data_IF_566332103529
#
_entry.id   IF_566332103529
#
_cell.length_a   1.000
_cell.length_b   1.000
_cell.length_c   1.000
_cell.angle_alpha   90.00
_cell.angle_beta   90.00
_cell.angle_gamma   90.00
#
_symmetry.space_group_name_H-M   'P 1'
#
loop_
_entity.id
_entity.type
_entity.pdbx_description
1 polymer ?
#
# COMPACT_ATOMS: atom_id res chain seq x y z
N UNK A 1 60.60 -11.98 22.90
CA UNK A 1 59.77 -12.06 21.18
C UNK A 1 58.78 -12.67 21.39
N UNK A 2 57.74 -11.32 20.97
CA UNK A 2 56.88 -11.30 20.07
C UNK A 2 55.33 -11.70 19.43
N UNK A 3 54.90 -11.38 20.03
CA UNK A 3 53.13 -10.75 18.66
C UNK A 3 52.72 -11.81 18.38
N UNK A 4 51.41 -12.37 18.36
CA UNK A 4 50.39 -12.29 17.18
C UNK A 4 49.13 -12.62 18.52
N UNK A 5 48.58 -11.40 18.78
CA UNK A 5 47.34 -10.77 17.86
C UNK A 5 45.94 -11.69 18.03
N UNK A 6 45.00 -11.19 18.95
CA UNK A 6 43.49 -10.94 18.47
C UNK A 6 42.73 -11.26 17.24
N UNK A 7 42.19 -12.47 17.29
CA UNK A 7 40.89 -12.67 16.29
C UNK A 7 40.10 -13.48 16.73
N UNK A 8 39.12 -12.38 17.69
CA UNK A 8 37.81 -12.73 18.44
C UNK A 8 37.17 -11.29 16.81
N UNK A 9 37.24 -12.06 15.61
CA UNK A 9 36.40 -11.46 14.69
C UNK A 9 35.09 -11.60 14.86
N UNK A 10 34.05 -10.92 15.19
CA UNK A 10 32.96 -10.21 15.21
C UNK A 10 31.94 -11.17 14.01
N UNK A 11 30.68 -11.91 14.48
CA UNK A 11 30.30 -12.18 13.68
C UNK A 11 28.64 -11.18 14.15
N UNK A 12 28.39 -10.32 14.53
CA UNK A 12 27.51 -9.28 15.02
C UNK A 12 26.93 -9.33 13.29
N UNK A 13 26.07 -9.73 13.09
CA UNK A 13 25.27 -9.83 11.86
C UNK A 13 23.91 -8.14 12.35
N UNK A 14 24.85 -7.20 12.00
CA UNK A 14 23.51 -6.37 12.22
C UNK A 14 22.20 -6.53 11.85
N UNK A 15 21.16 -6.24 12.27
CA UNK A 15 20.29 -6.61 12.37
C UNK A 15 19.55 -4.72 12.30
N UNK A 16 20.34 -4.58 10.84
CA UNK A 16 19.94 -3.14 11.09
C UNK A 16 18.33 -3.57 10.45
N UNK A 17 17.30 -3.17 11.65
CA UNK A 17 16.35 -2.60 11.52
C UNK A 17 16.31 -1.09 10.80
N UNK A 18 16.41 -0.70 10.00
CA UNK A 18 16.19 0.30 9.82
C UNK A 18 15.34 0.71 10.33
N UNK A 19 14.25 1.85 11.61
CA UNK A 19 13.23 2.30 11.80
C UNK A 19 13.18 3.41 11.08
N UNK A 20 13.08 3.71 9.72
CA UNK A 20 12.70 4.08 9.39
C UNK A 20 11.05 4.11 9.71
N UNK A 21 10.45 5.23 10.26
CA UNK A 21 9.06 5.64 10.69
C UNK A 21 8.20 5.78 9.15
N UNK A 22 8.18 4.73 7.78
CA UNK A 22 7.60 4.91 7.13
C UNK A 22 5.82 4.84 7.32
N UNK A 23 4.80 5.38 7.28
CA UNK A 23 3.61 4.89 7.93
C UNK A 23 3.23 6.80 7.98
N UNK A 24 1.68 6.01 7.84
CA UNK A 24 0.62 7.27 8.34
C UNK A 24 -0.04 7.40 9.10
N UNK A 25 -0.68 7.97 10.12
CA UNK A 25 -1.37 8.02 11.12
C UNK A 25 -2.76 7.81 10.81
N UNK A 26 -3.56 7.40 10.73
CA UNK A 26 -5.01 7.54 10.57
C UNK A 26 -5.99 7.78 11.79
N UNK A 27 -6.68 8.94 11.55
CA UNK A 27 -8.47 9.17 12.55
C UNK A 27 -9.12 9.78 11.62
N UNK A 28 -9.72 10.47 12.77
CA UNK A 28 -11.44 11.02 12.38
C UNK A 28 -11.09 12.20 11.01
N UNK A 29 -10.01 12.65 11.00
CA UNK A 29 -9.78 13.58 10.06
C UNK A 29 -9.45 12.98 8.52
N UNK A 30 -9.02 12.07 8.81
CA UNK A 30 -8.25 10.98 7.44
C UNK A 30 -8.57 10.06 6.86
N UNK A 31 -8.04 9.62 5.67
CA UNK A 31 -8.43 8.47 5.28
C UNK A 31 -7.23 8.19 4.36
N UNK A 32 -7.08 6.31 3.91
CA UNK A 32 -6.45 6.02 2.88
C UNK A 32 -7.31 5.12 2.04
N UNK A 33 -7.68 5.28 0.79
CA UNK A 33 -8.27 4.95 -0.10
C UNK A 33 -7.07 3.60 -1.01
N UNK A 34 -7.40 2.50 -0.78
CA UNK A 34 -6.24 1.27 -1.68
C UNK A 34 -7.22 0.13 -2.27
N UNK A 35 -6.75 -0.14 -3.28
CA UNK A 35 -7.40 -1.22 -3.96
C UNK A 35 -6.37 -1.58 -5.03
N UNK A 36 -7.04 -2.58 -5.95
CA UNK A 36 -6.76 -2.78 -7.16
C UNK A 36 -7.45 -2.47 -8.64
N UNK A 37 -7.27 -3.08 -9.58
CA UNK A 37 -8.10 -2.66 -11.41
C UNK A 37 -6.77 -3.60 -11.94
N UNK A 38 -7.82 -4.22 -13.03
CA UNK A 38 -7.40 -4.83 -14.36
C UNK A 38 -8.18 -5.03 -15.24
N UNK A 39 -8.09 -4.33 -16.78
CA UNK A 39 -8.09 -3.62 -17.24
C UNK A 39 -9.17 -5.02 -18.61
N UNK A 40 -8.05 -6.04 -18.69
CA UNK A 40 -8.97 -6.82 -19.24
C UNK A 40 -9.44 -8.40 -18.35
N UNK A 41 -9.96 -7.89 -17.18
CA UNK A 41 -10.71 -8.79 -16.01
C UNK A 41 -12.35 -8.46 -16.34
N UNK A 42 -12.75 -9.82 -16.28
CA UNK A 42 -14.32 -9.76 -16.31
C UNK A 42 -15.00 -10.27 -14.96
N UNK A 43 -15.74 -9.61 -14.01
CA UNK A 43 -16.56 -10.12 -13.10
C UNK A 43 -16.02 -9.48 -11.77
N UNK A 44 -16.39 -9.73 -10.25
CA UNK A 44 -16.23 -9.36 -9.23
C UNK A 44 -14.51 -9.38 -8.96
N UNK A 45 -14.00 -8.60 -8.29
CA UNK A 45 -12.41 -8.83 -8.03
C UNK A 45 -11.59 -8.21 -8.97
N UNK A 46 -12.27 -7.99 -10.22
CA UNK A 46 -11.60 -7.31 -11.03
C UNK A 46 -11.07 -5.48 -10.88
N UNK A 47 -11.68 -5.08 -10.13
CA UNK A 47 -11.97 -3.72 -9.83
C UNK A 47 -12.47 -3.77 -8.03
N UNK A 48 -11.23 -3.50 -6.93
CA UNK A 48 -11.64 -3.74 -5.94
C UNK A 48 -10.96 -2.17 -5.20
N UNK A 49 -12.13 -1.98 -4.40
CA UNK A 49 -11.63 -0.08 -3.84
C UNK A 49 -11.81 -0.48 -2.37
N UNK A 50 -11.24 0.04 -1.73
CA UNK A 50 -11.64 0.33 -0.01
C UNK A 50 -11.24 1.82 0.41
N UNK A 51 -11.92 1.89 1.23
CA UNK A 51 -11.63 3.21 2.11
C UNK A 51 -11.34 2.65 3.68
N UNK A 52 -10.12 2.86 4.55
CA UNK A 52 -9.70 2.97 5.47
C UNK A 52 -9.62 4.07 5.92
N UNK A 53 -10.09 4.11 7.25
CA UNK A 53 -10.33 5.33 8.48
C UNK A 53 -9.41 4.90 9.78
N UNK A 54 -9.33 5.66 10.56
CA UNK A 54 -8.56 5.22 12.11
C UNK A 54 -9.69 4.05 12.69
N UNK A 55 -10.91 3.85 12.52
CA UNK A 55 -11.79 3.08 13.32
C UNK A 55 -12.93 2.10 12.10
N UNK A 56 -12.87 2.26 10.99
CA UNK A 56 -13.77 1.63 9.94
C UNK A 56 -12.71 1.27 8.75
N UNK A 57 -13.43 0.38 7.88
CA UNK A 57 -13.42 0.24 6.64
C UNK A 57 -14.36 -0.37 5.93
N UNK A 58 -14.35 0.08 4.18
CA UNK A 58 -15.59 0.41 3.26
C UNK A 58 -15.16 -0.46 2.34
N UNK A 59 -16.10 -0.84 1.83
CA UNK A 59 -15.52 -1.54 0.84
C UNK A 59 -16.02 -0.28 -0.48
N UNK A 60 -15.80 -0.27 -1.80
CA UNK A 60 -16.62 0.55 -3.16
C UNK A 60 -17.50 -0.17 -3.79
N UNK A 61 -18.80 -0.25 -3.68
CA UNK A 61 -19.57 -1.33 -4.70
C UNK A 61 -19.77 -0.79 -5.80
N UNK A 62 -19.06 0.14 -6.61
CA UNK A 62 -19.64 0.66 -8.21
C UNK A 62 -18.62 -0.02 -8.64
N UNK A 63 -16.75 -0.24 -8.45
CA UNK A 63 -16.05 -1.41 -9.60
C UNK A 63 -15.58 -0.38 -10.33
N UNK A 64 -15.29 0.86 -10.08
CA UNK A 64 -15.24 1.95 -11.53
C UNK A 64 -13.50 1.59 -11.71
N UNK A 65 -13.12 0.84 -12.88
CA UNK A 65 -12.08 1.00 -13.17
C UNK A 65 -11.30 2.32 -12.95
N UNK A 66 -11.61 3.24 -13.32
CA UNK A 66 -10.81 4.92 -13.12
C UNK A 66 -10.97 5.55 -11.94
N UNK A 67 -11.72 5.15 -10.68
CA UNK A 67 -11.65 5.37 -9.25
C UNK A 67 -12.38 6.51 -9.23
N UNK A 68 -12.72 6.99 -9.80
CA UNK A 68 -13.86 8.37 -10.05
C UNK A 68 -15.12 8.37 -9.36
N UNK A 69 -16.14 6.98 -9.33
CA UNK A 69 -17.27 7.01 -9.12
C UNK A 69 -16.88 6.18 -8.04
N UNK A 70 -17.33 6.42 -6.92
CA UNK A 70 -17.36 5.23 -5.33
C UNK A 70 -18.88 5.29 -4.27
N UNK A 71 -18.72 4.27 -4.23
CA UNK A 71 -20.05 4.05 -3.42
C UNK A 71 -19.59 3.18 -2.38
N UNK A 72 -19.12 3.58 -0.74
CA UNK A 72 -18.32 3.40 -0.04
C UNK A 72 -19.45 2.23 1.07
N UNK A 73 -19.18 1.13 1.27
CA UNK A 73 -20.38 0.45 2.41
C UNK A 73 -19.27 0.13 3.15
N UNK A 74 -19.89 -0.12 4.59
CA UNK A 74 -19.60 0.15 5.57
C UNK A 74 -18.77 -1.74 5.79
N UNK A 75 -17.81 -1.85 6.22
CA UNK A 75 -17.33 -3.86 6.61
C UNK A 75 -17.55 -4.06 7.41
N UNK A 76 -17.64 -5.42 8.01
CA UNK A 76 -17.64 -5.54 9.67
C UNK A 76 -16.18 -5.09 10.00
N UNK A 77 -16.53 -4.81 11.57
CA UNK A 77 -15.17 -5.00 12.46
C UNK A 77 -14.16 -5.68 12.28
N UNK A 78 -14.44 -7.16 12.10
CA UNK A 78 -13.17 -8.10 12.12
C UNK A 78 -12.34 -8.55 11.05
N UNK A 79 -12.95 -7.88 9.98
CA UNK A 79 -12.27 -7.40 8.46
C UNK A 79 -11.11 -6.31 8.83
N UNK A 80 -11.67 -5.01 9.30
CA UNK A 80 -10.97 -3.95 10.18
C UNK A 80 -9.68 -4.07 10.69
N UNK A 81 -10.21 -4.94 11.75
CA UNK A 81 -8.88 -5.81 12.99
C UNK A 81 -7.47 -5.93 11.74
N UNK A 82 -7.71 -6.57 10.88
CA UNK A 82 -6.60 -7.58 10.08
C UNK A 82 -6.03 -6.78 8.76
N UNK A 83 -7.16 -5.50 8.17
CA UNK A 83 -6.58 -4.43 7.50
C UNK A 83 -5.77 -3.30 8.02
N UNK A 84 -6.08 -3.00 9.45
CA UNK A 84 -5.60 -1.65 9.71
C UNK A 84 -4.22 -1.22 9.90
N UNK A 85 -3.61 -1.83 9.72
CA UNK A 85 -2.10 -1.77 9.88
C UNK A 85 -1.83 -1.52 8.35
N UNK A 86 -2.21 -1.86 7.34
CA UNK A 86 -1.80 -1.16 6.45
C UNK A 86 -0.98 0.32 6.65
N UNK A 87 -1.94 1.27 7.16
CA UNK A 87 -1.25 2.55 7.29
C UNK A 87 0.20 2.43 7.63
N UNK A 88 0.81 1.22 8.45
CA UNK A 88 2.00 1.42 9.34
C UNK A 88 2.97 1.16 8.03
N UNK A 89 2.46 0.75 6.60
CA UNK A 89 3.56 0.58 5.61
C UNK A 89 3.51 1.57 4.56
N UNK A 90 2.72 2.44 4.67
CA UNK A 90 2.32 4.03 3.55
C UNK A 90 4.12 4.19 3.28
N UNK A 91 4.41 4.48 2.50
CA UNK A 91 5.61 4.75 1.94
C UNK A 91 5.92 6.66 2.22
N UNK A 92 6.46 7.18 2.71
CA UNK A 92 6.38 8.61 3.08
C UNK A 92 6.92 8.98 1.97
N UNK A 93 7.76 8.88 0.95
CA UNK A 93 8.38 9.22 -0.05
C UNK A 93 7.48 9.56 -1.04
N UNK A 94 6.30 8.81 -1.11
CA UNK A 94 4.72 8.91 -1.90
C UNK A 94 3.74 10.18 -1.50
N UNK A 95 3.97 10.71 -0.42
CA UNK A 95 3.94 12.01 -0.05
C UNK A 95 4.57 13.30 -0.72
N UNK A 96 5.34 12.87 -0.91
CA UNK A 96 6.32 13.84 -1.44
C UNK A 96 6.55 14.07 -2.78
N UNK A 97 6.02 12.88 -3.61
CA UNK A 97 6.21 12.71 -5.17
C UNK A 97 5.27 13.99 -5.28
N UNK A 98 5.80 14.12 -6.85
CA UNK A 98 4.84 14.97 -7.71
C UNK A 98 4.22 14.54 -8.98
N UNK A 99 5.07 13.36 -8.91
CA UNK A 99 4.66 12.03 -9.65
C UNK A 99 3.05 11.15 -9.24
N UNK A 100 2.23 11.14 -10.37
CA UNK A 100 0.92 10.39 -10.02
C UNK A 100 1.07 8.95 -10.48
N UNK A 101 1.44 8.93 -11.51
CA UNK A 101 1.73 7.48 -12.12
C UNK A 101 3.36 7.31 -11.57
N UNK A 102 3.28 5.81 -11.11
CA UNK A 102 4.79 5.05 -11.22
C UNK A 102 4.32 3.49 -12.06
N UNK A 103 5.31 3.33 -12.72
CA UNK A 103 5.97 2.33 -13.54
C UNK A 103 4.53 2.50 -15.11
N UNK A 104 4.11 1.81 -15.65
CA UNK A 104 2.80 1.79 -16.62
C UNK A 104 1.99 1.21 -15.58
N UNK A 105 0.76 1.40 -15.06
CA UNK A 105 -0.12 0.87 -14.69
C UNK A 105 -1.07 0.05 -15.39
N UNK A 106 -1.76 -1.61 -15.90
CA UNK A 106 -1.75 -2.05 -16.31
C UNK A 106 -1.99 -1.87 -18.08
N UNK A 107 -0.61 -1.41 -18.31
CA UNK A 107 -0.21 -1.70 -19.95
C UNK A 107 -0.17 -3.10 -20.50
N UNK A 108 -0.14 -4.06 -19.96
CA UNK A 108 0.65 -5.68 -20.30
C UNK A 108 -0.34 -6.59 -19.48
N UNK A 109 -1.76 -5.94 -19.27
CA UNK A 109 -2.47 -6.37 -18.73
C UNK A 109 -2.11 -7.00 -16.96
N UNK A 110 -1.30 -6.30 -16.53
CA UNK A 110 -0.64 -6.83 -15.44
C UNK A 110 -1.26 -5.99 -14.28
N UNK A 111 -2.91 -5.16 -14.52
CA UNK A 111 -3.12 -4.49 -13.89
C UNK A 111 -2.27 -3.14 -12.87
N UNK A 112 -3.41 -2.71 -11.84
CA UNK A 112 -2.36 -1.48 -11.14
C UNK A 112 -3.39 -1.59 -9.91
N UNK A 113 -2.37 -1.05 -8.59
CA UNK A 113 -3.34 -0.12 -7.66
C UNK A 113 -3.46 1.31 -7.63
N UNK A 114 -4.62 0.93 -6.87
CA UNK A 114 -5.11 2.86 -6.67
C UNK A 114 -4.98 3.07 -5.36
N UNK A 115 -4.47 4.19 -5.56
CA UNK A 115 -3.88 4.62 -3.84
C UNK A 115 -4.36 5.93 -3.58
N UNK A 116 -5.09 6.19 -2.89
CA UNK A 116 -5.15 7.88 -2.18
C UNK A 116 -5.24 8.07 -0.53
N UNK A 117 -4.47 9.04 -0.18
CA UNK A 117 -4.63 9.72 0.88
C UNK A 117 -5.13 10.66 1.15
N UNK A 118 -5.88 10.92 2.15
CA UNK A 118 -6.67 12.38 2.73
C UNK A 118 -5.98 12.71 3.59
N UNK A 119 -5.46 13.91 3.76
CA UNK A 119 -4.38 14.20 5.25
C UNK A 119 -4.83 15.66 5.35
N UNK A 120 -5.34 16.18 6.41
CA UNK A 120 -5.92 17.50 6.45
C UNK A 120 -6.41 18.04 5.31
N UNK A 121 -7.52 17.15 4.78
CA UNK A 121 -8.24 17.72 3.58
C UNK A 121 -7.52 17.84 2.31
N UNK A 122 -6.43 17.83 2.46
CA UNK A 122 -5.64 17.64 1.15
C UNK A 122 -5.41 15.92 0.89
N UNK A 123 -6.29 15.65 -0.71
CA UNK A 123 -6.42 14.69 -1.49
C UNK A 123 -5.31 14.20 -2.05
N UNK A 124 -4.27 13.42 -2.15
CA UNK A 124 -3.23 12.74 -3.53
C UNK A 124 -3.97 11.33 -3.67
N UNK A 125 -3.45 11.25 -5.15
CA UNK A 125 -3.79 9.75 -5.46
C UNK A 125 -3.07 9.58 -6.48
N UNK A 126 -2.60 8.50 -6.55
CA UNK A 126 -1.46 7.81 -7.53
C UNK A 126 -1.94 6.46 -8.15
N UNK A 127 -1.56 5.79 -9.22
CA UNK A 127 -1.66 4.47 -9.40
C UNK A 127 -0.32 4.16 -10.23
N UNK A 128 -0.17 3.09 -9.21
CA UNK A 128 0.72 2.02 -8.92
C UNK A 128 0.75 0.80 -9.94
N UNK A 129 1.90 0.77 -11.30
CA UNK A 129 2.26 -0.85 -11.55
C UNK A 129 2.19 -1.62 -10.23
N UNK A 130 1.69 -2.86 -10.93
CA UNK A 130 2.00 -4.22 -9.97
C UNK A 130 3.09 -4.47 -10.43
N UNK A 131 4.09 -4.52 -11.48
CA UNK A 131 5.43 -5.15 -12.20
C UNK A 131 6.15 -4.42 -11.34
N UNK A 132 6.55 -4.62 -10.23
CA UNK A 132 7.81 -4.49 -9.30
C UNK A 132 9.36 -3.81 -9.78
N UNK A 133 9.47 -4.31 -11.32
CA UNK A 133 10.29 -3.95 -11.85
C UNK A 133 10.37 -2.58 -12.83
N UNK A 134 8.97 -2.39 -12.69
CA UNK A 134 8.54 -0.96 -13.46
C UNK A 134 8.55 -0.26 -12.56
N UNK A 135 8.36 0.30 -11.41
CA UNK A 135 8.02 0.65 -10.08
C UNK A 135 9.40 0.91 -9.29
N UNK A 136 9.77 2.27 -8.81
CA UNK A 136 11.00 2.08 -7.55
C UNK A 136 11.00 0.96 -6.35
N UNK A 137 12.09 0.80 -5.49
CA UNK A 137 12.34 -0.09 -4.99
C UNK A 137 11.77 0.43 -3.37
N UNK A 138 11.26 1.82 -3.25
CA UNK A 138 11.15 1.66 -2.13
C UNK A 138 9.29 1.48 -1.94
N UNK A 139 8.21 1.34 -3.53
CA UNK A 139 7.56 0.92 -3.20
C UNK A 139 6.97 -0.52 -3.31
N UNK A 140 7.75 -1.44 -3.28
CA UNK A 140 7.84 -3.02 -3.30
C UNK A 140 7.34 -3.84 -2.04
N UNK A 141 7.53 -3.23 -1.21
CA UNK A 141 6.92 -4.02 0.27
C UNK A 141 5.41 -3.07 0.29
N UNK A 142 5.07 -2.00 -0.03
CA UNK A 142 3.87 -1.54 -0.16
C UNK A 142 3.03 -2.40 -0.66
N UNK A 143 3.25 -2.50 -2.31
CA UNK A 143 2.66 -3.28 -2.89
C UNK A 143 2.09 -4.23 -2.33
N UNK A 144 3.00 -5.28 -2.08
CA UNK A 144 3.21 -6.46 -1.53
C UNK A 144 1.40 -6.83 -0.76
N UNK A 145 1.80 -5.42 1.07
CA UNK A 145 0.78 -5.38 1.74
C UNK A 145 -0.41 -5.12 1.00
N UNK A 146 -0.84 -3.87 0.65
CA UNK A 146 -1.97 -3.71 -0.39
C UNK A 146 -2.23 -5.08 -1.15
N UNK A 147 -1.59 -5.68 -1.76
CA UNK A 147 -2.16 -6.84 -2.06
C UNK A 147 -2.66 -8.00 -0.55
N UNK A 148 -1.72 -8.11 -0.32
CA UNK A 148 -2.17 -9.00 1.28
C UNK A 148 -3.37 -8.63 1.74
N UNK A 149 -3.86 -7.35 1.79
CA UNK A 149 -4.96 -6.69 2.70
C UNK A 149 -5.96 -7.13 1.96
N UNK A 150 -5.97 -6.70 0.58
CA UNK A 150 -7.07 -7.04 -0.70
C UNK A 150 -7.16 -8.85 -0.50
N UNK A 151 -6.20 -9.51 -0.74
CA UNK A 151 -7.05 -10.68 -0.31
C UNK A 151 -7.38 -11.40 0.88
N UNK A 152 -6.92 -10.59 1.65
CA UNK A 152 -7.82 -10.42 3.36
C UNK A 152 -9.25 -10.42 3.53
N UNK A 153 -9.61 -9.81 2.72
CA UNK A 153 -10.98 -9.03 2.66
C UNK A 153 -12.05 -9.67 1.87
N UNK A 154 -11.22 -10.55 0.69
CA UNK A 154 -11.92 -11.17 -0.42
C UNK A 154 -11.81 -12.78 -0.14
N UNK A 155 -11.46 -13.65 0.90
CA UNK A 155 -11.53 -14.56 1.62
C UNK A 155 -12.72 -14.87 2.48
#
# INVERSE_FOLDING_TARGET
>A
MRKVLFFLLALTVLVSCNNDDDGIALNEGNFLIFGHFYGECIGEGCVETFKLTGSKLYEDTVDDYSGRETNFVELDNAVFEQVRDLADFFPDRLLNSEEQFFGCPDCADGGGLMIQYSGMGVKRTWRIDQAKDNVPVYLHGFIDKVNEKIALINN
#
